data_IF_868919411884
#
_entry.id   IF_868919411884
#
_cell.length_a   1.000
_cell.length_b   1.000
_cell.length_c   1.000
_cell.angle_alpha   90.00
_cell.angle_beta   90.00
_cell.angle_gamma   90.00
#
_symmetry.space_group_name_H-M   'P 1'
#
loop_
_entity.id
_entity.type
_entity.pdbx_description
1 polymer ?
#
# COMPACT_ATOMS: atom_id res chain seq x y z
N UNK A 1 -42.38 -8.53 40.32
CA UNK A 1 -42.32 -9.47 38.58
C UNK A 1 -41.88 -8.55 37.68
N UNK A 2 -40.64 -7.56 37.82
CA UNK A 2 -40.47 -6.65 36.65
C UNK A 2 -38.81 -6.96 36.53
N UNK A 3 -38.32 -8.15 36.46
CA UNK A 3 -36.52 -7.86 35.97
C UNK A 3 -36.36 -8.75 35.26
N UNK A 4 -37.64 -9.64 34.39
CA UNK A 4 -37.23 -10.53 33.46
C UNK A 4 -37.25 -9.37 31.97
N UNK A 5 -37.80 -8.61 31.35
CA UNK A 5 -37.79 -7.97 30.17
C UNK A 5 -36.41 -6.85 29.78
N UNK A 6 -35.67 -6.27 30.94
CA UNK A 6 -34.65 -5.49 30.09
C UNK A 6 -33.97 -6.13 29.85
N UNK A 7 -33.22 -7.41 30.03
CA UNK A 7 -32.46 -8.39 29.77
C UNK A 7 -32.19 -8.70 28.52
N UNK A 8 -33.50 -9.01 27.71
CA UNK A 8 -33.46 -9.60 26.63
C UNK A 8 -32.81 -8.15 25.56
N UNK A 9 -33.42 -7.32 25.77
CA UNK A 9 -32.96 -5.81 24.79
C UNK A 9 -31.44 -5.70 24.91
N UNK A 10 -30.44 -5.92 26.18
CA UNK A 10 -29.07 -5.45 26.31
C UNK A 10 -28.54 -6.80 25.59
N UNK A 11 -28.97 -8.45 25.35
CA UNK A 11 -28.61 -9.16 24.77
C UNK A 11 -27.99 -9.19 23.64
N UNK A 12 -29.43 -8.65 22.92
CA UNK A 12 -29.40 -8.24 20.99
C UNK A 12 -28.94 -7.35 20.94
N UNK A 13 -28.76 -6.11 21.63
CA UNK A 13 -27.73 -5.11 21.70
C UNK A 13 -26.62 -5.61 21.08
N UNK A 14 -25.98 -6.21 22.15
CA UNK A 14 -24.32 -6.46 22.09
C UNK A 14 -24.41 -7.70 21.05
N UNK A 15 -25.66 -8.25 20.68
CA UNK A 15 -24.90 -9.32 19.71
C UNK A 15 -25.15 -8.87 18.12
N UNK A 16 -26.17 -7.77 18.00
CA UNK A 16 -25.84 -6.88 16.92
C UNK A 16 -24.76 -5.74 16.26
N UNK A 17 -24.21 -5.25 17.91
CA UNK A 17 -22.77 -4.55 17.74
C UNK A 17 -22.16 -5.74 17.38
N UNK A 18 -22.09 -7.15 17.97
CA UNK A 18 -20.88 -7.85 17.86
C UNK A 18 -21.04 -8.59 16.00
N UNK A 19 -21.97 -8.73 15.52
CA UNK A 19 -22.29 -9.28 14.14
C UNK A 19 -21.82 -7.82 13.11
N UNK A 20 -22.47 -6.71 13.55
CA UNK A 20 -21.43 -5.26 12.45
C UNK A 20 -20.17 -5.20 12.47
N UNK A 21 -19.33 -5.80 13.69
CA UNK A 21 -18.26 -5.62 13.78
C UNK A 21 -17.02 -6.45 12.60
N UNK A 22 -17.91 -7.99 12.78
CA UNK A 22 -17.37 -9.25 11.71
C UNK A 22 -17.06 -8.95 10.24
N UNK A 23 -18.11 -7.88 9.71
CA UNK A 23 -17.89 -7.90 8.31
C UNK A 23 -17.44 -6.56 8.19
N UNK A 24 -16.87 -6.07 8.47
CA UNK A 24 -15.51 -4.65 9.06
C UNK A 24 -14.09 -5.04 8.65
N UNK A 25 -13.52 -6.55 8.89
CA UNK A 25 -12.68 -7.15 9.10
C UNK A 25 -11.73 -7.40 7.76
N UNK A 26 -11.96 -7.82 6.77
CA UNK A 26 -11.59 -8.43 5.41
C UNK A 26 -11.79 -6.94 4.81
N UNK A 27 -12.19 -6.33 4.87
CA UNK A 27 -12.64 -4.74 3.57
C UNK A 27 -11.17 -4.20 4.52
N UNK A 28 -10.88 -3.99 5.38
CA UNK A 28 -9.40 -3.45 6.13
C UNK A 28 -8.32 -3.73 5.69
N UNK A 29 -7.84 -5.06 5.41
CA UNK A 29 -7.05 -5.83 4.52
C UNK A 29 -7.10 -5.73 3.21
N UNK A 30 -7.59 -6.03 2.69
CA UNK A 30 -7.80 -5.30 1.51
C UNK A 30 -7.50 -3.51 1.31
N UNK A 31 -8.12 -2.93 1.71
CA UNK A 31 -7.50 -1.59 1.34
C UNK A 31 -6.04 -1.24 2.07
N UNK A 32 -5.60 -1.73 2.99
CA UNK A 32 -3.99 -1.74 3.43
C UNK A 32 -3.31 -2.27 2.40
N UNK A 33 -4.04 -3.50 1.64
CA UNK A 33 -3.09 -3.86 0.38
C UNK A 33 -2.90 -2.72 -0.82
N UNK A 34 -4.44 -2.59 -1.01
CA UNK A 34 -4.72 -1.89 -2.42
C UNK A 34 -3.55 -0.34 -2.10
N UNK A 35 -3.52 0.52 -0.87
CA UNK A 35 -2.97 1.59 -0.51
C UNK A 35 -1.31 1.14 -0.81
N UNK A 36 -0.76 -0.39 -0.72
CA UNK A 36 0.41 -0.44 -1.09
C UNK A 36 0.94 -0.57 -3.16
N UNK A 37 -0.38 -1.36 -3.07
CA UNK A 37 0.07 -1.60 -4.57
C UNK A 37 -0.21 -0.23 -5.09
N UNK A 38 -0.83 0.51 -5.15
CA UNK A 38 -1.05 1.80 -5.89
C UNK A 38 0.45 2.37 -5.84
N UNK A 39 1.08 3.22 -4.97
CA UNK A 39 1.80 3.83 -5.30
C UNK A 39 3.23 3.28 -5.95
N UNK A 40 3.29 1.48 -5.95
CA UNK A 40 4.27 1.19 -6.27
C UNK A 40 4.04 0.49 -7.91
N UNK A 41 2.83 0.18 -7.86
CA UNK A 41 2.57 0.17 -9.66
C UNK A 41 2.65 1.72 -10.45
N UNK A 42 2.01 2.23 -10.04
CA UNK A 42 2.09 4.22 -10.23
C UNK A 42 3.79 4.01 -10.80
N UNK A 43 4.48 3.71 -9.75
CA UNK A 43 5.77 4.01 -10.31
C UNK A 43 6.56 3.08 -10.80
N UNK A 44 6.07 1.86 -11.16
CA UNK A 44 6.57 0.83 -12.09
C UNK A 44 6.18 1.03 -13.34
N UNK A 45 4.91 1.82 -13.47
CA UNK A 45 4.03 2.69 -15.09
C UNK A 45 4.92 3.49 -15.30
N UNK A 46 5.46 4.48 -14.47
CA UNK A 46 5.87 5.66 -14.75
C UNK A 46 7.80 5.03 -15.60
N UNK A 47 8.23 4.38 -14.79
CA UNK A 47 9.09 3.43 -15.28
C UNK A 47 8.93 2.78 -16.58
N UNK A 48 7.73 1.94 -17.20
CA UNK A 48 7.79 1.43 -18.38
C UNK A 48 7.59 2.65 -18.72
N UNK A 49 6.80 3.54 -19.47
CA UNK A 49 6.77 4.75 -20.00
C UNK A 49 7.94 5.82 -20.65
N UNK A 50 8.83 5.98 -19.35
CA UNK A 50 10.11 6.25 -19.65
C UNK A 50 10.91 5.17 -20.55
N UNK A 51 11.08 4.33 -20.30
CA UNK A 51 12.04 3.27 -21.17
C UNK A 51 11.85 2.95 -21.99
N UNK A 52 9.93 2.64 -22.68
CA UNK A 52 9.36 2.34 -23.79
C UNK A 52 9.95 2.51 -24.46
N UNK A 53 10.23 4.26 -25.29
CA UNK A 53 10.28 4.95 -25.96
C UNK A 53 12.20 4.27 -27.04
N UNK A 54 12.70 3.82 -25.76
CA UNK A 54 14.17 2.78 -26.16
C UNK A 54 14.57 1.79 -26.59
N UNK A 55 12.99 1.10 -25.29
CA UNK A 55 13.04 -0.77 -25.96
C UNK A 55 12.54 -0.99 -27.53
N UNK A 56 11.33 0.11 -27.99
CA UNK A 56 10.44 -0.57 -29.04
C UNK A 56 11.47 0.24 -30.21
N UNK A 57 12.57 0.53 -29.96
CA UNK A 57 14.12 0.45 -31.14
C UNK A 57 14.86 -0.87 -31.50
N UNK A 58 14.81 -1.56 -30.27
CA UNK A 58 15.86 -2.84 -30.03
C UNK A 58 15.54 -4.12 -29.50
N UNK A 59 14.01 -3.70 -29.46
CA UNK A 59 13.36 -5.13 -29.05
C UNK A 59 12.23 -5.25 -29.55
N UNK A 60 11.70 -6.85 -29.89
CA UNK A 60 10.60 -7.16 -30.74
C UNK A 60 9.61 -6.86 -29.57
N UNK A 61 8.43 -7.23 -30.22
CA UNK A 61 7.13 -7.05 -29.29
C UNK A 61 6.67 -7.80 -28.19
N UNK A 62 7.27 -9.39 -28.34
CA UNK A 62 7.20 -10.59 -27.82
C UNK A 62 8.21 -9.98 -26.71
N UNK A 63 9.37 -9.49 -26.80
CA UNK A 63 10.55 -9.09 -25.85
C UNK A 63 10.21 -8.12 -25.13
N UNK A 64 9.20 -7.57 -25.78
CA UNK A 64 9.06 -5.60 -24.96
C UNK A 64 7.69 -6.45 -24.03
N UNK A 65 6.60 -6.91 -24.50
CA UNK A 65 5.97 -7.39 -23.51
C UNK A 65 6.48 -8.35 -22.70
N UNK A 66 7.24 -9.41 -22.52
CA UNK A 66 8.39 -9.83 -22.04
C UNK A 66 9.00 -8.98 -20.82
N UNK A 67 9.98 -8.00 -20.97
CA UNK A 67 10.27 -6.64 -20.15
C UNK A 67 8.75 -6.26 -19.79
N UNK A 68 8.26 -5.86 -20.10
CA UNK A 68 6.67 -4.82 -19.13
C UNK A 68 6.20 -5.83 -17.98
N UNK A 69 5.66 -7.56 -18.58
CA UNK A 69 5.34 -8.60 -17.95
C UNK A 69 5.98 -9.09 -16.61
N UNK A 70 7.66 -8.89 -16.73
CA UNK A 70 7.91 -8.91 -15.38
C UNK A 70 8.71 -8.00 -14.55
N UNK A 71 8.25 -6.95 -14.96
CA UNK A 71 8.30 -5.48 -14.42
C UNK A 71 7.16 -5.43 -13.26
N UNK A 72 5.87 -6.04 -13.94
CA UNK A 72 4.65 -6.01 -12.97
C UNK A 72 4.81 -7.11 -12.29
N UNK A 73 5.35 -8.27 -12.76
CA UNK A 73 5.14 -9.05 -11.55
C UNK A 73 6.45 -8.63 -10.57
N UNK A 74 7.72 -8.14 -10.60
CA UNK A 74 8.62 -7.54 -9.44
C UNK A 74 7.81 -6.05 -8.55
N UNK A 75 6.72 -5.71 -9.37
CA UNK A 75 6.16 -4.52 -8.70
C UNK A 75 5.17 -5.39 -7.73
N UNK A 76 4.09 -6.53 -8.65
CA UNK A 76 3.45 -7.44 -7.52
C UNK A 76 4.02 -7.81 -6.32
N UNK A 77 5.00 -8.73 -6.49
CA UNK A 77 6.14 -8.99 -5.35
C UNK A 77 6.88 -7.71 -4.30
N UNK A 78 7.02 -6.55 -4.57
CA UNK A 78 7.32 -5.46 -3.95
C UNK A 78 6.24 -5.63 -3.41
N UNK A 79 5.00 -4.81 -3.70
CA UNK A 79 3.63 -4.61 -3.11
C UNK A 79 3.41 -5.28 -1.79
N UNK A 80 3.70 -7.12 -2.38
CA UNK A 80 3.29 -8.08 -1.69
C UNK A 80 4.20 -8.10 -0.36
N UNK A 81 5.51 -7.60 -0.35
CA UNK A 81 6.99 -7.53 0.59
C UNK A 81 6.37 -6.53 1.68
N UNK A 82 6.15 -5.19 0.98
CA UNK A 82 5.50 -4.10 1.39
C UNK A 82 4.40 -4.43 2.58
N UNK A 83 3.00 -4.80 2.15
CA UNK A 83 1.85 -5.62 2.91
C UNK A 83 2.51 -6.23 3.77
N UNK A 84 3.54 -7.01 3.93
CA UNK A 84 3.38 -7.94 4.52
C UNK A 84 4.39 -7.42 5.78
N UNK A 85 5.14 -6.59 5.96
CA UNK A 85 5.93 -5.91 6.64
C UNK A 85 4.83 -5.19 7.05
N UNK A 86 3.80 -3.79 6.37
CA UNK A 86 2.97 -3.32 7.22
C UNK A 86 2.13 -4.45 8.01
N UNK A 87 1.62 -5.25 7.76
CA UNK A 87 0.91 -6.31 8.32
C UNK A 87 1.59 -6.68 9.84
N UNK A 88 2.54 -7.11 9.72
CA UNK A 88 3.50 -7.85 10.76
C UNK A 88 3.54 -6.18 11.62
N UNK A 89 3.55 -5.09 11.06
CA UNK A 89 4.32 -3.68 12.39
C UNK A 89 2.75 -3.62 12.74
N UNK A 90 1.49 -3.46 12.02
CA UNK A 90 -0.03 -3.41 11.96
C UNK A 90 -0.28 -4.07 13.24
N UNK A 91 0.02 -5.86 13.09
CA UNK A 91 -0.03 -6.88 14.62
C UNK A 91 0.31 -6.67 15.60
N UNK A 92 1.69 -6.06 15.79
CA UNK A 92 3.22 -5.69 16.78
C UNK A 92 2.21 -4.60 17.36
N UNK A 93 1.57 -3.42 16.50
CA UNK A 93 1.19 -2.18 17.43
C UNK A 93 -0.56 -2.31 17.31
N UNK A 94 -0.74 -3.12 17.62
CA UNK A 94 -2.48 -3.20 17.55
C UNK A 94 -2.80 -2.73 18.73
N UNK A 95 -2.40 -2.10 20.06
CA UNK A 95 -2.73 -1.30 20.60
C UNK A 95 -2.67 0.14 20.28
N UNK A 96 -2.21 0.50 19.57
CA UNK A 96 -1.39 1.76 19.39
C UNK A 96 -2.63 1.97 18.08
N UNK A 97 -2.59 1.27 17.21
CA UNK A 97 -3.06 1.71 16.11
C UNK A 97 -4.74 1.58 15.64
N UNK A 98 -4.88 0.23 16.60
CA UNK A 98 -6.42 0.48 16.79
C UNK A 98 -7.31 0.33 15.26
N UNK A 99 -8.55 0.92 14.99
CA UNK A 99 -9.29 1.52 13.91
C UNK A 99 -8.69 2.16 12.97
N UNK A 100 -7.49 2.88 13.22
CA UNK A 100 -6.76 3.58 12.72
C UNK A 100 -5.51 3.14 11.52
N UNK A 101 -5.90 1.70 11.40
CA UNK A 101 -4.65 0.62 10.75
C UNK A 101 -4.56 1.23 9.38
N UNK A 102 -5.89 1.33 8.67
CA UNK A 102 -5.30 1.79 7.54
C UNK A 102 -5.23 3.27 7.09
N UNK A 103 -5.44 4.37 7.73
CA UNK A 103 -5.07 5.56 7.51
C UNK A 103 -3.84 5.45 7.55
N UNK A 104 -2.92 4.93 8.91
CA UNK A 104 -1.57 4.65 9.12
C UNK A 104 -0.80 3.65 7.85
N UNK A 105 -1.49 2.89 7.46
CA UNK A 105 -0.63 2.26 6.39
C UNK A 105 -0.69 2.94 5.28
N UNK A 106 -2.00 3.69 4.75
CA UNK A 106 -1.70 4.65 4.09
C UNK A 106 -0.68 5.87 3.69
N UNK A 107 -0.36 6.68 4.47
CA UNK A 107 0.47 7.26 5.10
C UNK A 107 1.81 6.99 4.92
N UNK A 108 2.01 5.89 5.65
CA UNK A 108 3.31 4.77 5.75
C UNK A 108 3.41 5.21 3.94
N UNK A 109 2.60 4.19 3.63
CA UNK A 109 3.24 3.57 1.94
C UNK A 109 3.37 4.56 1.51
N UNK A 110 2.47 5.61 1.45
CA UNK A 110 2.47 6.69 0.29
C UNK A 110 3.98 8.22 0.79
N UNK A 111 3.94 7.86 1.91
CA UNK A 111 5.46 8.58 2.14
C UNK A 111 6.32 7.88 2.02
N UNK A 112 7.12 6.55 2.41
CA UNK A 112 7.67 6.07 1.65
C UNK A 112 8.07 5.70 0.18
N UNK A 113 7.11 5.89 -0.44
CA UNK A 113 6.75 5.72 -2.03
C UNK A 113 7.56 6.99 -2.81
N UNK A 114 6.90 8.05 -2.15
CA UNK A 114 7.58 9.39 -2.14
C UNK A 114 9.18 9.83 -2.32
N UNK A 115 9.24 9.32 -1.02
CA UNK A 115 11.51 9.00 -0.43
C UNK A 115 12.17 7.94 -1.65
N UNK A 116 11.11 7.12 -1.93
CA UNK A 116 12.14 5.89 -2.42
C UNK A 116 12.23 6.38 -4.01
N UNK A 117 10.96 7.17 -4.69
CA UNK A 117 10.98 7.81 -6.24
C UNK A 117 11.80 9.03 -6.14
N UNK A 118 12.25 10.15 -5.13
CA UNK A 118 13.16 10.85 -4.79
C UNK A 118 15.09 10.23 -4.74
N UNK A 119 14.68 9.23 -4.04
CA UNK A 119 16.12 8.28 -3.83
C UNK A 119 16.57 7.74 -5.38
N UNK A 120 15.42 7.46 -6.38
CA UNK A 120 15.88 6.80 -7.28
C UNK A 120 16.31 7.40 -8.28
N UNK A 121 15.86 9.08 -8.58
CA UNK A 121 16.20 10.21 -9.09
C UNK A 121 17.90 10.05 -8.66
N UNK A 122 17.59 10.62 -7.45
CA UNK A 122 18.96 10.80 -6.82
C UNK A 122 20.31 9.65 -6.67
N UNK A 123 20.22 9.18 -7.76
CA UNK A 123 20.92 7.63 -7.71
C UNK A 123 21.98 7.78 -7.19
N UNK A 124 22.50 9.07 -8.02
CA UNK A 124 23.95 9.52 -8.00
C UNK A 124 24.84 9.36 -6.32
N UNK A 125 23.70 9.43 -5.51
CA UNK A 125 24.49 9.37 -3.65
C UNK A 125 24.88 8.49 -3.46
N UNK A 126 23.52 6.88 -3.73
CA UNK A 126 23.97 5.95 -3.78
C UNK A 126 25.39 5.24 -4.07
N UNK A 127 25.51 5.81 -5.11
CA UNK A 127 26.83 5.66 -6.04
C UNK A 127 28.17 5.86 -5.98
N UNK A 128 28.00 7.41 -5.60
CA UNK A 128 29.32 8.16 -4.39
C UNK A 128 29.84 7.71 -3.59
N UNK A 129 28.71 6.66 -2.32
CA UNK A 129 28.77 6.10 -1.44
C UNK A 129 28.62 7.68 -0.23
N UNK A 130 27.40 8.70 -0.65
CA UNK A 130 28.20 9.98 0.36
C UNK A 130 26.66 9.83 1.58
N UNK A 131 27.80 8.83 2.70
CA UNK A 131 27.34 8.55 3.83
C UNK A 131 26.63 9.52 4.79
N UNK A 132 26.88 10.87 4.30
CA UNK A 132 26.65 12.04 4.94
C UNK A 132 24.94 12.51 4.52
N UNK A 133 24.69 13.24 3.26
CA UNK A 133 23.76 12.86 2.54
C UNK A 133 22.50 12.09 2.93
N UNK A 134 22.81 10.86 3.00
CA UNK A 134 22.28 9.48 3.14
C UNK A 134 21.91 9.41 4.06
N UNK A 135 22.55 9.71 5.23
CA UNK A 135 21.66 10.09 6.92
C UNK A 135 21.10 11.05 7.19
N UNK A 136 21.33 12.29 6.66
CA UNK A 136 20.52 13.55 6.85
C UNK A 136 19.35 13.16 6.07
N UNK A 137 19.08 12.62 5.25
CA UNK A 137 17.80 12.24 4.34
C UNK A 137 17.18 10.93 4.92
N UNK A 138 17.41 9.72 5.39
CA UNK A 138 17.39 9.21 6.75
C UNK A 138 16.55 9.80 7.75
N UNK A 139 17.18 10.59 8.37
CA UNK A 139 16.75 11.71 9.70
C UNK A 139 15.60 11.90 9.19
N UNK A 140 15.63 12.80 7.65
CA UNK A 140 14.56 13.42 7.24
C UNK A 140 13.19 12.80 7.06
N UNK A 141 13.67 11.70 6.50
CA UNK A 141 12.51 10.60 6.66
C UNK A 141 11.52 10.53 7.63
N UNK A 142 12.78 9.91 8.75
CA UNK A 142 12.17 9.25 10.23
C UNK A 142 11.41 10.32 10.35
N UNK A 143 11.72 11.72 10.52
CA UNK A 143 10.89 13.00 11.11
C UNK A 143 9.09 12.99 10.42
N UNK A 144 9.43 13.33 9.13
CA UNK A 144 8.32 13.41 8.52
C UNK A 144 7.56 11.89 8.67
N UNK A 145 8.07 10.99 8.69
CA UNK A 145 6.96 9.38 8.91
C UNK A 145 6.26 9.69 10.54
N UNK A 146 6.99 10.50 11.46
CA UNK A 146 7.01 9.97 12.95
C UNK A 146 5.56 11.52 13.01
N UNK A 147 5.84 12.43 12.33
CA UNK A 147 5.12 13.91 12.65
C UNK A 147 3.70 13.55 11.78
N UNK A 148 3.51 12.93 10.69
CA UNK A 148 2.22 12.49 9.76
C UNK A 148 1.87 11.08 11.06
N UNK A 149 2.16 10.36 11.45
CA UNK A 149 1.36 9.37 12.52
C UNK A 149 0.91 10.15 13.42
N UNK A 150 1.77 11.05 14.27
CA UNK A 150 1.37 12.10 15.15
C UNK A 150 -0.18 12.87 14.71
N UNK A 151 0.01 13.41 13.30
CA UNK A 151 -1.02 13.90 12.97
C UNK A 151 -2.35 13.29 12.80
N UNK A 152 -2.33 12.46 12.50
CA UNK A 152 -3.41 11.15 12.44
C UNK A 152 -4.14 10.85 13.54
N UNK A 153 -3.21 10.50 14.60
CA UNK A 153 -3.80 10.45 15.83
C UNK A 153 -4.50 11.72 16.38
N UNK A 154 -4.00 12.80 16.04
CA UNK A 154 -4.67 13.92 16.76
C UNK A 154 -5.61 14.74 16.23
N UNK A 155 -5.87 14.96 14.64
CA UNK A 155 -7.02 15.31 14.17
C UNK A 155 -7.58 14.24 12.97
N UNK A 156 -8.69 14.50 13.73
CA UNK A 156 -10.21 13.09 13.10
C UNK A 156 -10.21 13.61 11.61
N UNK A 157 -10.39 14.69 11.62
CA UNK A 157 -10.12 15.25 10.02
C UNK A 157 -9.30 14.70 8.78
N UNK A 158 -8.51 14.81 9.34
CA UNK A 158 -7.09 13.80 8.69
C UNK A 158 -7.49 12.78 8.21
N UNK A 159 -7.53 11.54 9.21
CA UNK A 159 -8.19 10.23 9.07
C UNK A 159 -9.46 10.49 8.33
N UNK A 160 -10.38 10.93 8.53
CA UNK A 160 -11.32 10.84 7.15
C UNK A 160 -11.30 10.92 6.54
N UNK A 161 -10.46 11.98 5.85
CA UNK A 161 -9.70 12.31 4.42
C UNK A 161 -9.08 11.17 3.81
N UNK A 162 -7.89 10.65 4.15
CA UNK A 162 -6.95 9.57 4.45
C UNK A 162 -8.40 8.06 4.23
N UNK A 163 -9.21 7.77 4.97
CA UNK A 163 -10.23 6.76 4.40
C UNK A 163 -10.51 6.87 3.47
N UNK A 164 -11.35 7.91 3.50
CA UNK A 164 -11.99 8.59 1.93
C UNK A 164 -11.21 7.98 0.56
N UNK A 165 -9.94 8.57 0.72
CA UNK A 165 -8.75 8.46 -0.69
C UNK A 165 -8.31 7.14 -0.61
N UNK A 166 -8.42 6.59 0.62
CA UNK A 166 -7.94 5.18 0.57
C UNK A 166 -9.21 4.28 -0.28
N UNK A 167 -10.33 4.27 0.22
CA UNK A 167 -11.77 3.56 -0.62
C UNK A 167 -11.80 3.88 -2.36
N UNK A 168 -11.19 5.27 -2.73
CA UNK A 168 -11.19 5.74 -4.09
C UNK A 168 -10.19 4.98 -4.64
N UNK A 169 -8.81 4.84 -4.14
CA UNK A 169 -8.04 4.44 -4.54
C UNK A 169 -7.64 2.66 -4.59
N UNK A 170 -8.62 1.93 -3.86
CA UNK A 170 -8.97 0.61 -4.04
C UNK A 170 -9.47 0.17 -4.87
N UNK A 171 -10.38 1.30 -5.61
CA UNK A 171 -10.90 0.38 -7.13
C UNK A 171 -9.67 0.74 -8.05
N UNK A 172 -8.67 1.55 -8.10
CA UNK A 172 -8.27 1.76 -9.21
C UNK A 172 -6.88 0.60 -8.62
N UNK A 173 -6.11 -0.09 -7.55
CA UNK A 173 -5.44 -1.10 -7.43
C UNK A 173 -6.08 -2.21 -7.57
N UNK A 174 -7.42 -2.44 -8.04
CA UNK A 174 -7.85 -3.51 -7.89
C UNK A 174 -7.68 -3.91 -10.04
N UNK A 175 -8.15 -2.97 -10.51
CA UNK A 175 -7.30 -3.00 -11.90
C UNK A 175 -6.09 -3.12 -11.99
N UNK A 176 -4.62 -2.98 -11.27
CA UNK A 176 -3.25 -2.88 -11.30
C UNK A 176 -3.12 -4.46 -11.08
N UNK A 177 -3.77 -4.87 -10.01
CA UNK A 177 -3.58 -6.62 -9.97
C UNK A 177 -4.25 -7.25 -11.11
N UNK A 178 -5.47 -6.83 -11.75
CA UNK A 178 -6.31 -7.35 -12.86
C UNK A 178 -5.20 -7.67 -13.83
N UNK A 179 -4.26 -6.32 -13.81
CA UNK A 179 -3.85 -6.55 -15.17
C UNK A 179 -2.02 -7.33 -15.06
N UNK A 180 -1.57 -7.40 -13.72
CA UNK A 180 -0.54 -7.82 -13.38
C UNK A 180 -1.00 -9.68 -13.59
N UNK A 181 -2.30 -10.15 -13.55
CA UNK A 181 -2.57 -11.44 -13.40
C UNK A 181 -2.46 -11.71 -14.51
N UNK A 182 -2.87 -11.27 -16.04
CA UNK A 182 -2.46 -11.07 -17.20
C UNK A 182 -0.99 -10.88 -17.44
N UNK A 183 0.21 -10.28 -16.77
CA UNK A 183 1.16 -10.28 -17.14
C UNK A 183 1.83 -11.53 -15.96
N UNK A 184 1.31 -12.53 -15.65
CA UNK A 184 1.83 -13.52 -15.10
C UNK A 184 1.61 -14.80 -15.91
N UNK A 185 0.43 -14.38 -16.47
CA UNK A 185 -0.21 -15.66 -17.52
C UNK A 185 0.43 -15.58 -18.78
N UNK A 186 1.36 -14.32 -19.22
CA UNK A 186 1.69 -13.67 -20.66
C UNK A 186 3.31 -14.66 -20.20
N UNK A 187 3.64 -14.73 -18.63
CA UNK A 187 4.83 -15.16 -18.46
C UNK A 187 5.32 -16.94 -18.31
N UNK A 188 4.01 -17.55 -17.83
CA UNK A 188 3.48 -18.67 -17.94
C UNK A 188 3.62 -19.72 -19.20
N UNK A 189 2.99 -18.65 -20.08
CA UNK A 189 2.94 -19.16 -21.46
C UNK A 189 4.35 -19.31 -22.22
N UNK A 190 4.91 -18.06 -22.18
CA UNK A 190 5.89 -17.78 -22.82
C UNK A 190 7.66 -19.28 -21.89
N UNK A 191 7.19 -19.55 -21.14
CA UNK A 191 8.34 -20.42 -20.07
C UNK A 191 7.76 -22.07 -20.19
N UNK A 192 6.60 -22.22 -20.60
CA UNK A 192 6.18 -23.56 -21.17
C UNK A 192 6.20 -23.95 -22.05
#
# INVERSE_FOLDING_TARGET
MATYSERSSDTDLVTAVTENQSESTPNKRWLVLAMVVFPVHVWAYVNIFREVPAWILRLSIADLLGVIAYTLLFSLLESLLVFALLAVAGWMLKRWVGEKQVAWATAVSFITAIWFIILHLNADWIENRAIIPLAIWGITYLLILTTDIYLIHTKEKIFQFIESFAQRLSTLSALYLFIDIIGIIYIIIRNV
#
